data_IF_391389817517
#
_entry.id   IF_391389817517
#
_cell.length_a   1.000
_cell.length_b   1.000
_cell.length_c   1.000
_cell.angle_alpha   90.00
_cell.angle_beta   90.00
_cell.angle_gamma   90.00
#
_symmetry.space_group_name_H-M   'P 1'
#
loop_
_entity.id
_entity.type
_entity.pdbx_description
1 polymer ?
#
# COMPACT_ATOMS: atom_id res chain seq x y z
N UNK A 1 -15.39 -26.17 -38.76
CA UNK A 1 -16.55 -26.10 -38.05
C UNK A 1 -16.16 -26.43 -36.31
N UNK A 2 -16.40 -27.50 -35.68
CA UNK A 2 -16.31 -28.03 -34.68
C UNK A 2 -14.52 -27.87 -33.37
N UNK A 3 -13.96 -27.76 -34.70
CA UNK A 3 -12.53 -27.66 -33.94
C UNK A 3 -12.16 -26.42 -33.52
N UNK A 4 -12.41 -25.73 -34.21
CA UNK A 4 -11.93 -24.04 -33.86
C UNK A 4 -13.23 -23.47 -32.81
N UNK A 5 -14.28 -24.08 -32.73
CA UNK A 5 -14.83 -24.07 -30.92
C UNK A 5 -14.68 -25.17 -30.11
N UNK A 6 -13.55 -25.77 -30.37
CA UNK A 6 -13.33 -26.65 -29.21
C UNK A 6 -11.88 -25.45 -28.61
N UNK A 7 -11.36 -25.15 -29.27
CA UNK A 7 -9.72 -24.01 -29.04
C UNK A 7 -10.65 -23.28 -28.55
N UNK A 8 -11.40 -22.51 -29.01
CA UNK A 8 -12.21 -21.24 -28.24
C UNK A 8 -12.82 -21.62 -26.80
N UNK A 9 -13.18 -22.51 -26.40
CA UNK A 9 -13.80 -22.70 -25.66
C UNK A 9 -12.65 -23.37 -24.23
N UNK A 10 -11.63 -24.19 -25.26
CA UNK A 10 -10.67 -24.41 -24.14
C UNK A 10 -9.62 -23.15 -23.64
N UNK A 11 -9.16 -22.16 -24.65
CA UNK A 11 -8.67 -20.71 -24.41
C UNK A 11 -9.91 -20.65 -22.98
N UNK A 12 -11.23 -20.66 -23.46
CA UNK A 12 -12.29 -19.67 -22.59
C UNK A 12 -11.99 -20.39 -21.03
N UNK A 13 -11.73 -21.68 -20.56
CA UNK A 13 -11.97 -22.49 -19.95
C UNK A 13 -10.44 -22.09 -19.28
N UNK A 14 -9.58 -22.40 -19.73
CA UNK A 14 -7.76 -21.88 -19.32
C UNK A 14 -7.83 -20.64 -18.73
N UNK A 15 -8.59 -19.52 -19.26
CA UNK A 15 -8.70 -18.08 -18.90
C UNK A 15 -9.41 -18.21 -17.23
N UNK A 16 -10.92 -18.63 -17.38
CA UNK A 16 -11.33 -18.75 -16.34
C UNK A 16 -10.91 -19.32 -15.10
N UNK A 17 -10.00 -20.76 -15.38
CA UNK A 17 -9.15 -21.11 -14.18
C UNK A 17 -8.03 -20.44 -13.91
N UNK A 18 -7.26 -19.64 -14.92
CA UNK A 18 -6.17 -18.76 -14.67
C UNK A 18 -6.52 -17.60 -13.84
N UNK A 19 -8.10 -17.08 -14.02
CA UNK A 19 -8.20 -15.80 -13.47
C UNK A 19 -7.82 -15.58 -12.36
N UNK A 20 -7.27 -14.97 -11.89
CA UNK A 20 -6.82 -14.80 -10.37
C UNK A 20 -7.92 -14.37 -9.54
N UNK A 21 -8.13 -14.72 -8.48
CA UNK A 21 -9.21 -14.49 -7.34
C UNK A 21 -8.48 -13.27 -7.15
N UNK A 22 -9.37 -11.63 -7.26
CA UNK A 22 -9.14 -10.42 -6.87
C UNK A 22 -9.84 -10.36 -5.30
N UNK A 23 -9.09 -10.84 -4.52
CA UNK A 23 -9.40 -10.86 -3.08
C UNK A 23 -8.97 -8.71 -3.16
N UNK A 24 -10.41 -8.43 -2.56
CA UNK A 24 -10.57 -6.98 -2.79
C UNK A 24 -9.38 -6.59 -1.68
N UNK A 25 -8.97 -5.14 -2.31
CA UNK A 25 -8.01 -4.63 -1.10
C UNK A 25 -9.09 -4.02 -0.01
N UNK A 26 -9.04 -4.29 1.42
CA UNK A 26 -9.28 -4.04 2.68
C UNK A 26 -8.91 -2.51 2.76
N UNK A 27 -9.59 -1.83 1.94
CA UNK A 27 -9.34 0.24 3.07
C UNK A 27 -9.61 -0.09 4.71
N UNK A 28 -8.41 0.40 5.11
CA UNK A 28 -8.58 1.16 6.74
C UNK A 28 -8.61 2.50 7.18
N UNK A 29 -9.65 2.88 7.82
CA UNK A 29 -9.41 3.60 7.91
C UNK A 29 -8.64 4.14 9.72
N UNK A 30 -7.59 4.99 9.86
CA UNK A 30 -6.76 4.67 10.59
C UNK A 30 -7.05 6.51 11.51
N UNK A 31 -7.09 6.26 12.46
CA UNK A 31 -7.43 7.75 13.17
C UNK A 31 -6.27 7.39 14.59
N UNK A 32 -5.73 8.38 14.87
CA UNK A 32 -4.70 8.54 16.17
C UNK A 32 -3.94 9.92 15.96
N UNK A 33 -2.63 9.71 16.93
CA UNK A 33 -1.40 10.52 16.81
C UNK A 33 -0.28 10.30 16.12
N UNK A 34 0.95 11.07 16.24
CA UNK A 34 2.13 10.79 15.56
C UNK A 34 2.48 9.41 15.27
N UNK A 35 1.88 8.69 16.10
CA UNK A 35 1.81 7.00 16.15
C UNK A 35 1.67 6.00 14.97
N UNK A 36 0.76 6.58 14.20
CA UNK A 36 -0.18 6.19 12.94
C UNK A 36 -0.16 7.93 11.80
N UNK A 37 0.32 8.80 12.04
CA UNK A 37 0.90 9.65 10.77
C UNK A 37 1.95 9.60 10.12
N UNK A 38 1.39 9.45 8.90
CA UNK A 38 2.25 8.88 7.92
C UNK A 38 2.82 10.51 6.66
N UNK A 39 2.35 11.56 7.74
CA UNK A 39 2.59 12.81 7.06
C UNK A 39 1.71 13.81 6.80
N UNK A 40 0.60 13.64 7.21
CA UNK A 40 -0.92 14.10 7.02
C UNK A 40 -0.68 15.72 7.97
N UNK A 41 0.56 16.02 8.62
CA UNK A 41 0.88 17.13 9.77
C UNK A 41 1.66 18.00 8.27
N UNK A 42 1.96 17.59 7.68
CA UNK A 42 2.86 18.50 6.50
C UNK A 42 1.76 19.17 5.60
N UNK A 43 0.74 18.84 5.87
CA UNK A 43 -0.72 19.68 5.25
C UNK A 43 -1.05 21.00 6.14
N UNK A 44 -0.84 20.88 7.17
CA UNK A 44 -1.36 21.42 8.53
C UNK A 44 -0.04 22.90 9.12
N UNK A 45 -1.23 23.78 9.30
CA UNK A 45 -0.57 24.86 9.82
C UNK A 45 0.24 24.92 11.58
N UNK A 46 1.13 23.17 11.62
CA UNK A 46 0.78 23.22 12.85
C UNK A 46 3.16 22.79 12.76
N UNK A 47 3.35 22.47 14.47
CA UNK A 47 4.69 22.24 13.86
C UNK A 47 5.20 20.96 14.67
N UNK A 48 4.14 20.32 14.81
CA UNK A 48 4.31 18.70 15.07
C UNK A 48 4.80 18.04 13.74
N UNK A 49 5.38 18.20 13.03
CA UNK A 49 5.93 17.28 11.41
C UNK A 49 7.54 16.20 11.59
N UNK A 50 6.66 15.38 10.90
CA UNK A 50 8.18 14.87 11.00
C UNK A 50 8.87 14.77 9.24
N UNK A 51 8.69 16.04 8.93
CA UNK A 51 9.67 16.19 8.04
C UNK A 51 10.64 16.84 7.73
N UNK A 52 11.83 16.23 9.14
CA UNK A 52 13.10 16.90 9.57
C UNK A 52 13.87 15.83 9.79
N UNK A 53 15.11 15.91 9.91
CA UNK A 53 16.17 14.72 10.95
C UNK A 53 15.43 14.83 12.41
N UNK A 54 16.10 13.84 12.81
CA UNK A 54 16.39 12.44 12.96
C UNK A 54 14.99 11.39 12.16
N UNK A 55 14.20 11.87 11.44
CA UNK A 55 13.07 11.00 10.96
C UNK A 55 13.19 10.16 9.59
N UNK A 56 12.92 9.19 9.06
CA UNK A 56 13.90 8.59 7.96
C UNK A 56 15.12 8.47 8.00
N UNK A 57 15.92 8.87 8.87
CA UNK A 57 17.04 8.33 8.72
C UNK A 57 18.15 6.88 8.37
N UNK A 58 17.17 6.09 9.09
CA UNK A 58 17.94 4.76 8.49
C UNK A 58 17.18 4.23 7.39
N UNK A 59 15.93 4.93 6.68
CA UNK A 59 15.51 4.02 5.59
C UNK A 59 16.57 4.29 4.26
N UNK A 60 16.89 4.07 3.03
CA UNK A 60 17.98 4.03 2.17
C UNK A 60 17.55 5.31 1.79
N UNK A 61 16.56 6.03 1.62
CA UNK A 61 16.52 7.47 0.72
C UNK A 61 17.85 8.22 2.16
N UNK A 62 17.37 7.91 3.37
CA UNK A 62 17.75 8.88 4.71
C UNK A 62 17.39 10.22 4.34
N UNK A 63 15.48 9.97 4.55
CA UNK A 63 15.32 11.24 3.80
C UNK A 63 13.81 11.27 4.47
N UNK A 64 13.58 12.52 5.78
CA UNK A 64 12.30 12.35 6.35
C UNK A 64 10.76 11.73 5.46
N UNK A 65 10.62 11.07 6.26
CA UNK A 65 9.21 10.78 5.04
C UNK A 65 7.85 10.76 5.69
N UNK A 66 7.97 11.67 6.44
CA UNK A 66 6.83 12.13 7.38
C UNK A 66 5.71 11.31 8.59
N UNK A 67 6.72 10.05 8.61
CA UNK A 67 6.43 9.33 9.81
C UNK A 67 7.30 9.45 11.08
N UNK A 68 6.76 9.54 12.45
CA UNK A 68 7.41 9.70 13.52
C UNK A 68 8.23 8.76 13.81
N UNK A 69 9.02 8.16 13.00
CA UNK A 69 10.13 6.76 13.01
C UNK A 69 11.04 6.68 11.82
N UNK A 70 11.71 5.75 11.93
CA UNK A 70 12.57 5.65 10.91
C UNK A 70 12.20 4.32 10.41
N UNK A 71 11.21 3.67 10.48
CA UNK A 71 10.82 2.72 9.72
C UNK A 71 9.34 3.11 9.60
N UNK A 72 8.58 1.37 9.32
CA UNK A 72 7.31 1.44 8.85
C UNK A 72 6.64 1.96 10.19
N UNK A 73 5.07 2.46 10.07
CA UNK A 73 4.33 2.34 11.36
C UNK A 73 3.24 1.01 11.53
N UNK A 74 2.94 0.69 12.70
CA UNK A 74 1.48 -0.18 12.40
C UNK A 74 0.69 -0.08 11.33
N UNK A 75 -0.15 0.96 10.62
CA UNK A 75 -1.05 1.10 9.78
C UNK A 75 -0.06 0.25 8.11
N UNK A 76 1.39 0.80 8.34
CA UNK A 76 2.07 0.92 7.06
C UNK A 76 1.82 -1.18 7.10
N UNK A 77 2.31 -1.53 8.05
CA UNK A 77 2.34 -3.18 8.47
C UNK A 77 1.03 -3.81 8.28
N UNK A 78 -0.05 -3.42 8.43
CA UNK A 78 -1.25 -4.25 8.11
C UNK A 78 -1.82 -4.31 6.69
N UNK A 79 -1.25 -2.80 6.26
CA UNK A 79 -1.50 -2.62 4.76
C UNK A 79 -0.62 -3.44 3.79
N UNK A 80 -0.32 -4.10 3.98
CA UNK A 80 1.04 -4.50 3.29
C UNK A 80 0.40 -6.25 3.01
#
# INVERSE_FOLDING_TARGET
MSLSSSFTFSVLLTVLVVAPAVEGSRAFFVFGDSLVDNGNNNYLATTARADSPPYGVDYPSHRPTGRFSNGYNIPDLISM
#
